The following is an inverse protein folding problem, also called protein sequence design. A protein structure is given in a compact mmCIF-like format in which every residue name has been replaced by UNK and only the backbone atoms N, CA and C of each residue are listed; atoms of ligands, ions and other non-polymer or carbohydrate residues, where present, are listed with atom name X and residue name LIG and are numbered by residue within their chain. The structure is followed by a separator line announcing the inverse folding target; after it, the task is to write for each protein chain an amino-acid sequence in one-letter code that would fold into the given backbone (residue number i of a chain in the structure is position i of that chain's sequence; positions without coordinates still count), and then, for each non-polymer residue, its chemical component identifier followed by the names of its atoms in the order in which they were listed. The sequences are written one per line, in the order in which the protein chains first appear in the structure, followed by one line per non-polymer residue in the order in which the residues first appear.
data_IF_587919822659
#
_entry.id   IF_587919822659
#
_cell.length_a   1.000
_cell.length_b   1.000
_cell.length_c   1.000
_cell.angle_alpha   90.00
_cell.angle_beta   90.00
_cell.angle_gamma   90.00
#
_symmetry.space_group_name_H-M   'P 1'
#
loop_
_entity.id
_entity.type
_entity.pdbx_description
1 polymer ?
#
# COMPACT_ATOMS: atom_id res chain seq x y z
N UNK A 1 7.31 13.44 20.41
CA UNK A 1 6.67 12.20 19.79
C UNK A 1 7.86 10.52 20.78
N UNK A 2 6.94 9.38 20.96
CA UNK A 2 7.75 8.87 21.94
C UNK A 2 8.54 7.55 20.83
N UNK A 3 10.09 7.41 21.55
CA UNK A 3 10.48 7.31 20.74
C UNK A 3 10.28 5.52 20.32
N UNK A 4 9.52 4.96 21.14
CA UNK A 4 9.39 3.49 21.15
C UNK A 4 8.04 3.27 21.64
N UNK A 5 7.05 3.75 20.66
CA UNK A 5 5.70 3.02 20.66
C UNK A 5 5.33 2.23 19.48
N UNK A 6 4.86 1.29 19.54
CA UNK A 6 4.02 0.23 19.07
C UNK A 6 3.01 0.92 18.17
N UNK A 7 2.63 0.60 16.84
CA UNK A 7 1.43 1.12 16.11
C UNK A 7 0.96 0.28 15.67
N UNK A 8 -0.71 0.46 15.93
CA UNK A 8 -1.76 -0.60 14.81
C UNK A 8 -1.29 -1.01 13.12
N UNK A 9 -0.92 -1.82 13.01
CA UNK A 9 -1.11 -2.02 11.33
C UNK A 9 -1.48 -3.16 11.02
N UNK A 10 -2.22 -2.97 9.87
CA UNK A 10 -3.24 -4.54 9.38
C UNK A 10 -2.36 -4.50 7.67
N UNK A 11 -2.17 -5.50 7.27
CA UNK A 11 -2.30 -6.09 6.11
C UNK A 11 -3.71 -5.85 5.01
N UNK A 12 -3.54 -4.81 4.45
CA UNK A 12 -4.96 -4.59 3.68
C UNK A 12 -5.23 -5.66 2.71
N UNK A 13 -6.12 -5.60 1.86
CA UNK A 13 -6.87 -6.67 0.98
C UNK A 13 -5.97 -6.61 -0.04
N UNK A 14 -5.52 -7.94 -0.66
CA UNK A 14 -4.67 -8.16 -1.71
C UNK A 14 -5.59 -7.83 -3.16
N UNK A 15 -6.64 -6.54 -3.24
CA UNK A 15 -7.06 -6.29 -4.06
C UNK A 15 -6.85 -5.18 -4.89
N UNK A 16 -7.72 -5.22 -5.77
CA UNK A 16 -7.39 -3.33 -6.69
C UNK A 16 -8.20 -2.87 -6.16
N UNK A 17 -9.27 -2.62 -5.20
CA UNK A 17 -10.00 -2.00 -4.73
C UNK A 17 -10.44 -2.36 -3.33
N UNK A 18 -11.28 -1.46 -2.45
CA UNK A 18 -11.48 -1.45 -1.21
C UNK A 18 -12.73 -1.09 -1.09
N UNK A 19 -13.47 -1.97 -0.35
CA UNK A 19 -15.26 -2.06 -0.40
C UNK A 19 -15.21 -1.20 0.85
N UNK A 20 -16.62 -0.72 1.13
CA UNK A 20 -17.25 0.51 2.20
C UNK A 20 -16.39 -0.06 3.45
N UNK A 21 -16.79 -1.50 3.80
CA UNK A 21 -16.43 -2.41 4.93
C UNK A 21 -14.97 -1.81 5.61
N UNK A 22 -13.57 -2.01 4.49
CA UNK A 22 -12.87 -1.89 4.70
C UNK A 22 -12.23 -0.29 5.26
N UNK A 23 -12.62 0.74 4.38
CA UNK A 23 -13.01 2.10 5.27
C UNK A 23 -13.06 2.03 6.51
N UNK A 24 -14.61 1.89 6.79
CA UNK A 24 -15.11 1.68 8.00
C UNK A 24 -14.11 0.65 9.22
N UNK A 25 -13.75 -0.45 8.63
CA UNK A 25 -12.66 -1.16 9.52
C UNK A 25 -11.39 -0.07 10.05
N UNK A 26 -10.56 0.56 8.84
CA UNK A 26 -9.65 1.47 9.15
C UNK A 26 -9.43 2.52 10.24
N UNK A 27 -11.17 3.07 9.86
CA UNK A 27 -11.35 4.11 10.57
C UNK A 27 -11.45 3.18 11.93
N UNK A 28 -12.59 2.66 12.05
CA UNK A 28 -13.35 2.48 13.86
C UNK A 28 -11.65 1.63 14.59
N UNK A 29 -11.25 1.16 14.05
CA UNK A 29 -9.98 0.42 14.65
C UNK A 29 -9.02 1.30 15.03
N UNK A 30 -8.79 2.49 14.08
CA UNK A 30 -7.85 3.64 14.17
C UNK A 30 -6.52 3.24 13.96
N UNK A 31 -6.49 2.34 12.84
CA UNK A 31 -5.27 1.93 12.36
C UNK A 31 -4.13 2.72 11.62
N UNK A 32 -2.98 2.48 11.92
CA UNK A 32 -1.74 3.76 11.94
C UNK A 32 -1.02 3.11 10.62
N UNK A 33 -0.72 1.95 10.65
CA UNK A 33 -0.36 1.77 9.72
C UNK A 33 -0.84 0.31 8.45
N UNK A 34 -0.74 0.72 7.23
CA UNK A 34 -1.60 -0.03 5.87
C UNK A 34 -0.72 -0.54 4.80
N UNK A 35 -0.42 -1.89 5.02
CA UNK A 35 0.64 -2.44 4.14
C UNK A 35 -0.07 -2.94 3.08
N UNK A 36 -0.32 -2.43 1.89
CA UNK A 36 -0.81 -2.70 0.14
C UNK A 36 0.06 -2.87 -0.62
N UNK A 37 -1.07 -3.85 -1.59
CA UNK A 37 -0.30 -3.93 -2.55
C UNK A 37 0.00 -3.10 -3.92
N UNK A 38 0.61 -2.72 -4.63
CA UNK A 38 1.07 -1.79 -5.83
C UNK A 38 0.47 -1.85 -6.74
N UNK A 39 -0.38 -2.71 -7.26
CA UNK A 39 -1.39 -3.03 -7.93
C UNK A 39 -3.17 -2.44 -7.47
N UNK A 40 -2.60 -2.32 -5.87
CA UNK A 40 -4.09 -1.16 -5.85
C UNK A 40 -4.40 -0.41 -6.01
N UNK A 41 -5.68 0.44 -6.65
CA UNK A 41 -6.11 1.88 -7.45
C UNK A 41 -5.44 2.86 -6.26
N UNK A 42 -4.86 4.09 -6.85
CA UNK A 42 -4.41 5.09 -6.44
C UNK A 42 -5.39 5.73 -5.30
N UNK A 43 -7.13 5.77 -6.04
CA UNK A 43 -8.02 5.85 -5.24
C UNK A 43 -8.26 5.59 -4.01
N UNK A 44 -7.93 4.59 -3.95
CA UNK A 44 -7.49 3.63 -2.55
C UNK A 44 -7.15 4.71 -1.49
N UNK A 45 -5.56 4.69 -1.55
CA UNK A 45 -4.70 5.70 -1.07
C UNK A 45 -5.68 6.97 -0.81
N UNK A 46 -6.06 7.67 -1.84
CA UNK A 46 -6.51 8.88 -1.96
C UNK A 46 -7.39 9.20 -0.98
N UNK A 47 -8.78 8.37 -0.88
CA UNK A 47 -9.77 7.96 0.55
C UNK A 47 -8.94 8.03 1.81
N UNK A 48 -8.12 7.06 2.07
CA UNK A 48 -7.62 6.74 3.28
C UNK A 48 -6.54 7.61 3.64
N UNK A 49 -5.79 8.37 3.20
CA UNK A 49 -5.22 9.08 3.22
C UNK A 49 -6.13 10.62 3.74
N UNK A 50 -7.64 11.13 2.97
CA UNK A 50 -8.62 12.00 3.39
C UNK A 50 -9.34 11.50 4.67
N UNK A 51 -9.27 10.38 4.90
CA UNK A 51 -10.41 10.53 6.07
C UNK A 51 -9.37 9.80 7.17
N UNK A 52 -8.08 9.60 6.84
CA UNK A 52 -6.74 9.41 8.18
C UNK A 52 -5.57 10.35 7.79
N UNK A 53 -5.26 11.52 7.97
CA UNK A 53 -4.23 12.14 7.33
C UNK A 53 -3.12 11.50 7.73
N UNK A 54 -2.51 10.87 9.09
CA UNK A 54 -1.45 10.35 9.58
C UNK A 54 -1.50 9.03 9.12
N UNK A 55 -2.44 8.36 8.82
CA UNK A 55 -2.11 7.20 7.84
C UNK A 55 -0.62 6.47 7.59
N UNK A 56 0.48 5.82 7.87
CA UNK A 56 1.29 5.21 7.19
C UNK A 56 1.07 4.23 6.09
N UNK A 57 1.74 4.50 5.03
CA UNK A 57 1.27 3.30 3.83
C UNK A 57 2.99 2.40 3.68
N UNK A 58 2.63 1.11 3.45
CA UNK A 58 4.09 0.46 3.11
C UNK A 58 3.01 -0.13 2.11
N UNK A 59 4.00 -0.45 0.84
CA UNK A 59 3.74 -1.03 -0.41
C UNK A 59 4.37 -2.52 -1.19
N UNK A 60 3.70 -2.92 -0.96
CA UNK A 60 4.34 -4.18 -1.36
C UNK A 60 4.40 -4.08 -3.11
N UNK A 61 5.81 -4.10 -3.68
CA UNK A 61 5.63 -4.06 -5.25
C UNK A 61 5.07 -5.65 -5.73
N UNK A 62 4.33 -5.70 -6.75
CA UNK A 62 3.90 -6.79 -6.84
C UNK A 62 4.02 -7.33 -8.58
N UNK A 63 5.12 -8.37 -9.21
CA UNK A 63 5.37 -8.39 -10.35
C UNK A 63 3.99 -10.01 -10.64
N UNK A 64 3.10 -9.71 -11.62
CA UNK A 64 2.92 -11.23 -11.89
C UNK A 64 3.45 -12.18 -12.38
N UNK A 65 4.47 -11.84 -13.07
CA UNK A 65 5.70 -11.94 -13.73
C UNK A 65 6.48 -13.34 -12.51
N UNK A 66 6.45 -12.74 -12.22
CA UNK A 66 7.09 -13.52 -10.51
C UNK A 66 6.16 -14.68 -10.12
N UNK A 67 6.36 -15.82 -10.51
CA UNK A 67 6.23 -17.07 -10.06
C UNK A 67 7.27 -18.19 -10.44
N UNK A 68 6.66 -19.40 -10.13
CA UNK A 68 7.62 -20.98 -10.31
C UNK A 68 7.97 -20.86 -11.86
N UNK A 69 7.55 -20.83 -12.60
CA UNK A 69 7.94 -20.86 -14.28
C UNK A 69 8.52 -19.47 -14.67
N UNK A 70 8.70 -18.34 -13.71
CA UNK A 70 8.93 -17.14 -14.68
C UNK A 70 9.68 -16.26 -13.69
N UNK A 71 10.74 -15.08 -13.87
CA UNK A 71 11.53 -14.17 -13.21
C UNK A 71 12.07 -13.14 -14.17
N UNK A 72 10.97 -12.30 -14.22
CA UNK A 72 11.91 -11.25 -15.05
C UNK A 72 13.27 -10.81 -14.52
N UNK A 73 13.69 -10.33 -15.43
CA UNK A 73 15.18 -9.90 -14.93
C UNK A 73 15.05 -8.60 -14.26
N UNK A 74 16.09 -8.27 -13.19
CA UNK A 74 15.73 -6.79 -12.38
C UNK A 74 15.30 -5.57 -12.88
N UNK A 75 16.25 -5.25 -14.47
CA UNK A 75 15.65 -4.10 -15.20
C UNK A 75 14.11 -4.06 -15.58
N UNK A 76 13.70 -5.30 -16.36
CA UNK A 76 12.19 -5.82 -16.35
C UNK A 76 11.65 -5.49 -15.25
N UNK A 77 11.74 -5.51 -13.98
CA UNK A 77 11.20 -5.29 -13.30
C UNK A 77 11.28 -4.09 -12.34
N UNK A 78 12.35 -3.41 -12.47
CA UNK A 78 12.35 -1.98 -12.21
C UNK A 78 11.87 -1.46 -13.34
N UNK A 79 11.79 -1.20 -14.18
CA UNK A 79 10.81 -0.55 -15.14
C UNK A 79 9.24 -0.95 -15.30
N UNK A 80 8.92 -1.94 -14.63
CA UNK A 80 7.58 -2.01 -14.52
C UNK A 80 6.97 -1.34 -12.94
N UNK A 81 8.32 -1.38 -11.99
CA UNK A 81 7.58 -0.77 -10.54
C UNK A 81 8.15 0.50 -10.02
N UNK A 82 9.12 1.22 -11.39
CA UNK A 82 9.72 2.58 -11.36
C UNK A 82 8.54 3.49 -11.36
N UNK A 83 7.31 3.60 -12.41
CA UNK A 83 6.13 4.04 -12.45
C UNK A 83 5.03 5.10 -11.97
N UNK A 84 4.86 3.06 -10.68
CA UNK A 84 3.91 2.69 -10.06
C UNK A 84 4.70 3.50 -8.82
N UNK A 85 5.68 3.70 -8.29
CA UNK A 85 6.24 4.02 -7.41
C UNK A 85 6.61 5.50 -7.26
N UNK A 86 6.36 6.43 -8.68
CA UNK A 86 6.02 7.44 -8.77
C UNK A 86 4.58 7.78 -8.44
N UNK A 87 3.93 6.97 -9.11
CA UNK A 87 2.31 7.21 -8.64
C UNK A 87 2.37 7.43 -7.59
N UNK A 88 2.18 6.40 -6.48
CA UNK A 88 2.32 6.16 -5.08
C UNK A 88 3.43 7.19 -4.38
N UNK A 89 4.08 7.77 -4.55
CA UNK A 89 5.03 8.74 -3.92
C UNK A 89 4.35 9.87 -3.01
N UNK A 90 3.17 10.35 -3.58
CA UNK A 90 2.34 11.61 -2.38
C UNK A 90 1.82 10.93 -1.56
N UNK A 91 1.89 9.66 -1.32
CA UNK A 91 1.30 8.54 -0.04
C UNK A 91 2.23 7.90 0.34
N UNK A 92 2.96 7.20 -0.08
CA UNK A 92 4.12 6.75 0.25
C UNK A 92 5.42 7.36 -0.09
N UNK A 93 6.29 7.19 1.35
CA UNK A 93 7.38 8.66 1.39
C UNK A 93 8.74 8.16 2.07
N UNK A 94 8.16 6.79 2.30
CA UNK A 94 9.36 5.86 3.00
C UNK A 94 10.25 5.33 1.79
#
# INVERSE_FOLDING_TARGET
MPKHRTRVGVHGRNDRFFTGRDYELVRRARIETLKMMSHTNVSVFEKLRRENPQVEFIVRLYDDRINKNSRPTAGHFAARMIPIMRSLRPYATK
#
